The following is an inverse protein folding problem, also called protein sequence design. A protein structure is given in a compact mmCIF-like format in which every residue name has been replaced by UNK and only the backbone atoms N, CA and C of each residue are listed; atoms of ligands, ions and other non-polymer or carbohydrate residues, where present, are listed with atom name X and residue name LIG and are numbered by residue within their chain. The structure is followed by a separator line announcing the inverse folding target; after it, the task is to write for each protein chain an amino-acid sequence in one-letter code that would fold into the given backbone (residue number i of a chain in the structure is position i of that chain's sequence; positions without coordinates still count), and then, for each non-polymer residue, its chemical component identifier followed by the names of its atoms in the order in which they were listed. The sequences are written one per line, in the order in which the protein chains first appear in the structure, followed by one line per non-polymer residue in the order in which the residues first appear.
data_IF_718467974380
#
_entry.id   IF_718467974380
#
_cell.length_a   1.000
_cell.length_b   1.000
_cell.length_c   1.000
_cell.angle_alpha   90.00
_cell.angle_beta   90.00
_cell.angle_gamma   90.00
#
_symmetry.space_group_name_H-M   'P 1'
#
loop_
_entity.id
_entity.type
_entity.pdbx_description
1 polymer ?
#
# COMPACT_ATOMS: atom_id res chain seq x y z
N UNK A 1 -8.49 10.79 8.37
CA UNK A 1 -8.24 10.62 7.41
C UNK A 1 -6.42 10.60 7.30
N UNK A 2 -6.33 9.08 6.44
CA UNK A 2 -5.11 8.68 6.20
C UNK A 2 -4.40 8.15 4.89
N UNK A 3 -5.32 9.78 4.40
CA UNK A 3 -5.11 9.59 2.70
C UNK A 3 -3.58 11.02 2.14
N UNK A 4 -3.01 10.18 1.59
CA UNK A 4 -1.89 11.54 0.72
C UNK A 4 -2.26 12.46 0.27
N UNK A 5 -2.21 13.60 -0.13
CA UNK A 5 -2.57 14.35 -1.13
C UNK A 5 -2.41 13.69 -2.55
N UNK A 6 -2.89 13.85 -3.14
CA UNK A 6 -2.88 13.88 -4.72
C UNK A 6 -2.38 15.14 -5.61
N UNK A 7 -1.53 15.39 -5.95
CA UNK A 7 -0.60 16.59 -6.55
C UNK A 7 0.33 15.98 -7.55
N UNK A 8 0.92 17.21 -8.41
CA UNK A 8 1.90 17.10 -9.12
C UNK A 8 3.21 17.02 -8.38
N UNK A 9 3.92 16.31 -8.55
CA UNK A 9 5.37 15.74 -8.26
C UNK A 9 5.09 15.27 -6.94
N UNK A 10 4.04 14.53 -6.78
CA UNK A 10 4.07 13.77 -5.94
C UNK A 10 4.65 12.48 -5.84
N UNK A 11 5.28 11.49 -4.70
CA UNK A 11 5.82 10.19 -4.83
C UNK A 11 5.28 9.21 -5.95
N UNK A 12 5.37 8.41 -6.35
CA UNK A 12 5.09 7.17 -7.11
C UNK A 12 5.73 6.14 -7.30
N UNK A 13 5.37 4.97 -7.73
CA UNK A 13 5.73 3.68 -7.64
C UNK A 13 7.37 3.86 -8.91
N UNK A 14 8.86 3.57 -8.85
CA UNK A 14 9.41 3.51 -10.06
C UNK A 14 8.82 2.63 -11.37
N UNK A 15 8.40 3.51 -12.49
CA UNK A 15 8.59 2.51 -13.44
C UNK A 15 6.20 3.12 -13.97
N UNK A 16 5.89 3.61 -12.28
CA UNK A 16 4.50 3.75 -12.87
C UNK A 16 3.92 5.07 -13.69
N UNK A 17 3.08 5.47 -14.11
CA UNK A 17 2.80 6.82 -14.93
C UNK A 17 3.07 7.79 -13.45
N UNK A 18 3.87 8.87 -14.02
CA UNK A 18 3.84 10.14 -13.04
C UNK A 18 2.16 10.67 -13.26
N UNK A 19 2.10 10.98 -11.66
CA UNK A 19 0.73 11.72 -11.64
C UNK A 19 0.79 13.23 -12.25
N UNK A 20 0.25 13.19 -13.02
CA UNK A 20 -0.26 14.79 -13.52
C UNK A 20 -1.14 15.42 -13.43
N UNK A 21 -1.75 16.67 -12.32
CA UNK A 21 -3.08 17.06 -12.90
C UNK A 21 -2.69 18.62 -13.77
N UNK A 22 -3.59 18.76 -14.06
CA UNK A 22 -4.20 20.01 -15.03
C UNK A 22 -5.30 21.20 -14.77
N UNK A 23 -5.68 22.10 -15.06
CA UNK A 23 -6.73 22.75 -14.85
C UNK A 23 -7.43 22.62 -16.35
N UNK A 24 -8.90 22.08 -16.98
CA UNK A 24 -9.29 21.97 -18.18
C UNK A 24 -10.54 22.68 -18.02
N UNK A 25 -11.14 23.20 -16.78
CA UNK A 25 -11.91 24.13 -16.75
C UNK A 25 -11.96 25.32 -15.30
N UNK A 26 -11.55 26.25 -16.27
CA UNK A 26 -11.74 27.52 -15.32
C UNK A 26 -12.91 28.26 -14.73
N UNK A 27 -13.30 28.66 -13.64
CA UNK A 27 -14.36 29.17 -12.66
C UNK A 27 -14.40 30.83 -14.08
N UNK A 28 -13.49 31.26 -14.39
CA UNK A 28 -13.11 33.05 -14.78
C UNK A 28 -13.57 32.76 -16.30
N UNK A 29 -13.98 31.54 -17.21
CA UNK A 29 -14.10 31.50 -18.50
C UNK A 29 -15.19 30.65 -18.66
N UNK A 30 -15.03 29.66 -17.70
CA UNK A 30 -16.51 28.73 -18.04
C UNK A 30 -17.83 28.71 -16.84
N UNK A 31 -17.66 29.41 -15.72
CA UNK A 31 -18.25 29.37 -14.16
C UNK A 31 -18.11 28.15 -13.75
N UNK A 32 -17.38 27.71 -13.95
CA UNK A 32 -17.31 25.62 -12.87
C UNK A 32 -16.27 25.58 -12.75
N UNK A 33 -15.29 24.81 -12.16
CA UNK A 33 -13.59 24.26 -12.21
C UNK A 33 -13.61 22.96 -12.08
N UNK A 34 -13.23 22.08 -13.48
CA UNK A 34 -12.72 21.17 -13.33
C UNK A 34 -11.48 20.82 -13.64
N UNK A 35 -10.48 19.83 -13.15
CA UNK A 35 -9.54 19.06 -12.96
C UNK A 35 -9.30 18.26 -13.97
N UNK A 36 -8.17 17.86 -14.95
CA UNK A 36 -7.85 16.83 -15.62
C UNK A 36 -6.71 15.99 -15.10
N UNK A 37 -7.32 14.69 -14.37
CA UNK A 37 -6.49 13.93 -14.03
C UNK A 37 -5.48 12.83 -14.36
N UNK A 38 -4.14 12.49 -14.82
CA UNK A 38 -3.63 11.38 -15.33
C UNK A 38 -3.06 10.78 -14.33
N UNK A 39 -3.24 9.25 -13.83
CA UNK A 39 -2.58 8.54 -12.58
C UNK A 39 -2.58 7.65 -12.95
N UNK A 40 -2.05 6.80 -12.27
CA UNK A 40 -1.64 4.98 -12.92
C UNK A 40 -2.51 4.64 -11.28
N UNK A 41 -3.26 3.18 -11.73
CA UNK A 41 -4.29 3.15 -10.71
C UNK A 41 -3.56 2.64 -9.28
N UNK A 42 -2.45 2.64 -8.97
CA UNK A 42 -1.42 2.33 -7.77
C UNK A 42 -1.14 3.84 -7.27
N UNK A 43 -1.37 4.85 -7.80
CA UNK A 43 -1.13 6.75 -7.42
C UNK A 43 -2.08 6.77 -5.84
N UNK A 44 -1.04 7.34 -4.74
CA UNK A 44 -1.04 8.09 -3.13
C UNK A 44 -1.88 6.88 -2.69
N UNK A 45 -2.37 7.06 -1.82
CA UNK A 45 -3.30 5.64 -1.08
C UNK A 45 -3.93 5.00 -1.94
N UNK A 46 -4.16 3.94 -1.77
CA UNK A 46 -4.63 3.70 -2.42
C UNK A 46 -4.78 1.57 -2.06
N UNK A 47 -6.18 0.79 -2.55
CA UNK A 47 -6.45 -0.52 -2.13
C UNK A 47 -5.58 -1.17 -3.34
N UNK A 48 -4.98 -2.54 -3.18
CA UNK A 48 -4.96 -3.44 -4.12
C UNK A 48 -5.76 -4.43 -4.47
N UNK A 49 -6.06 -5.06 -5.77
CA UNK A 49 -6.94 -6.14 -5.74
C UNK A 49 -6.41 -7.05 -6.23
N UNK A 50 -6.53 -8.12 -5.73
CA UNK A 50 -5.62 -9.80 -6.20
C UNK A 50 -5.32 -10.16 -8.00
N UNK A 51 -6.30 -9.25 -8.69
CA UNK A 51 -5.67 -8.96 -10.12
C UNK A 51 -4.51 -8.21 -9.93
N UNK A 52 -4.40 -7.50 -9.55
CA UNK A 52 -2.56 -7.06 -9.48
C UNK A 52 -1.50 -7.53 -9.97
N UNK A 53 -1.71 -9.00 -8.76
CA UNK A 53 -0.58 -9.90 -9.13
C UNK A 53 -0.89 -11.34 -9.58
N UNK A 54 -2.59 -11.65 -9.66
CA UNK A 54 -2.80 -12.82 -9.94
C UNK A 54 -3.41 -13.15 -10.91
N UNK A 55 -3.15 -13.56 -11.93
CA UNK A 55 -3.66 -13.51 -14.15
C UNK A 55 -5.36 -13.94 -13.50
N UNK A 56 -5.78 -14.90 -12.61
CA UNK A 56 -7.53 -15.06 -12.41
C UNK A 56 -8.05 -14.43 -11.10
N UNK A 57 -7.19 -13.19 -10.54
CA UNK A 57 -7.63 -12.94 -9.73
C UNK A 57 -8.70 -11.79 -9.40
N UNK A 58 -9.47 -11.75 -8.57
CA UNK A 58 -10.99 -10.47 -8.79
C UNK A 58 -10.45 -9.23 -8.79
N UNK A 59 -11.04 -8.39 -9.66
CA UNK A 59 -10.99 -6.84 -10.01
C UNK A 59 -11.59 -6.57 -8.86
N UNK A 60 -10.83 -4.85 -8.49
CA UNK A 60 -11.38 -4.01 -7.85
C UNK A 60 -12.51 -3.84 -7.51
N UNK A 61 -13.78 -3.73 -8.35
CA UNK A 61 -14.97 -3.82 -8.65
C UNK A 61 -15.79 -4.78 -8.13
N UNK A 62 -15.06 -6.43 -8.67
CA UNK A 62 -15.64 -7.15 -7.58
C UNK A 62 -15.25 -7.78 -6.59
N UNK A 63 -14.66 -6.91 -5.52
CA UNK A 63 -14.32 -6.97 -4.56
C UNK A 63 -15.28 -6.61 -3.22
N UNK A 64 -16.02 -7.32 -2.70
CA UNK A 64 -17.33 -7.02 -1.81
C UNK A 64 -16.47 -5.83 -0.45
N UNK A 65 -17.42 -5.02 -0.52
CA UNK A 65 -17.04 -3.61 0.21
C UNK A 65 -17.03 -4.13 1.82
N UNK A 66 -17.51 -5.20 2.06
CA UNK A 66 -17.37 -5.59 3.43
C UNK A 66 -16.05 -6.16 3.62
N UNK A 67 -15.55 -6.45 2.79
CA UNK A 67 -13.77 -6.43 2.86
C UNK A 67 -13.01 -5.71 2.97
N UNK A 68 -12.94 -4.36 2.98
CA UNK A 68 -12.69 -3.18 3.21
C UNK A 68 -13.09 -2.36 4.39
N UNK A 69 -13.97 -2.93 5.05
CA UNK A 69 -14.57 -2.17 6.13
C UNK A 69 -14.25 -3.20 7.36
N UNK A 70 -13.85 -2.73 8.63
CA UNK A 70 -14.34 -3.28 10.05
C UNK A 70 -13.30 -2.70 10.82
N UNK A 71 -13.56 -3.91 12.34
CA UNK A 71 -12.59 -3.70 12.84
C UNK A 71 -11.10 -3.61 12.74
N UNK A 72 -10.45 -2.96 12.89
CA UNK A 72 -8.82 -2.49 12.64
C UNK A 72 -8.10 -2.66 13.74
N UNK A 73 -6.72 -3.37 13.25
CA UNK A 73 -5.85 -3.59 14.89
C UNK A 73 -4.02 -2.56 14.38
N UNK A 74 -4.32 -1.55 14.68
CA UNK A 74 -2.63 -0.70 14.56
C UNK A 74 -1.49 -1.89 14.96
N UNK A 75 -0.85 -2.31 14.37
CA UNK A 75 0.52 -2.53 14.70
C UNK A 75 1.57 -1.60 14.40
N UNK A 76 2.49 -0.88 16.01
CA UNK A 76 3.39 -0.05 15.58
C UNK A 76 4.79 -0.39 16.19
N UNK A 77 4.99 -0.57 15.24
CA UNK A 77 6.94 -0.65 14.35
C UNK A 77 7.54 0.02 13.84
N UNK A 78 8.19 1.32 15.51
CA UNK A 78 8.48 2.47 14.89
C UNK A 78 10.38 1.84 14.64
N UNK A 79 10.83 2.36 14.19
CA UNK A 79 12.66 2.88 14.10
C UNK A 79 13.10 1.65 13.37
N UNK A 80 12.49 0.83 12.23
CA UNK A 80 12.60 -0.37 11.74
C UNK A 80 14.05 0.73 10.82
N UNK A 81 14.88 -0.44 10.06
CA UNK A 81 15.84 -0.30 9.60
C UNK A 81 15.75 -0.23 8.21
N UNK A 82 16.20 0.74 7.14
CA UNK A 82 15.80 0.37 5.68
C UNK A 82 16.22 -1.43 5.03
N UNK A 83 15.04 -1.52 4.45
CA UNK A 83 14.69 -3.02 3.89
C UNK A 83 14.72 -3.88 5.25
N UNK A 84 13.89 -3.79 6.28
CA UNK A 84 13.82 -4.49 7.39
C UNK A 84 12.60 -5.50 7.12
N UNK A 85 12.74 -6.95 6.75
CA UNK A 85 11.38 -7.92 6.61
C UNK A 85 10.48 -7.93 7.94
N UNK A 86 9.75 -7.77 7.63
CA UNK A 86 8.91 -7.73 9.07
C UNK A 86 8.15 -9.28 9.22
N UNK A 87 8.54 -9.67 10.40
CA UNK A 87 8.03 -11.83 10.46
C UNK A 87 7.22 -11.29 11.60
N UNK A 88 6.30 -12.37 11.77
CA UNK A 88 5.27 -12.77 12.70
C UNK A 88 5.58 -12.50 14.14
N UNK A 89 6.96 -12.56 14.29
CA UNK A 89 7.73 -12.44 15.65
C UNK A 89 7.81 -10.77 16.41
N UNK A 90 6.90 -9.73 15.70
CA UNK A 90 7.33 -8.36 15.39
C UNK A 90 6.06 -8.09 16.35
N UNK A 91 4.52 -9.05 15.89
CA UNK A 91 3.42 -8.56 16.07
C UNK A 91 3.14 -9.96 16.67
N UNK A 92 3.38 -10.87 16.62
CA UNK A 92 2.52 -11.77 17.49
C UNK A 92 1.84 -11.70 18.91
N UNK A 93 2.21 -10.71 19.96
CA UNK A 93 1.80 -10.51 20.92
C UNK A 93 0.52 -10.00 20.82
N UNK A 94 0.06 -9.42 19.83
CA UNK A 94 -0.95 -8.70 19.09
C UNK A 94 -1.86 -9.71 18.71
N UNK A 95 -1.35 -11.17 18.69
CA UNK A 95 -2.48 -12.12 17.79
C UNK A 95 -3.83 -11.97 18.49
N UNK A 96 -4.25 -12.23 19.78
CA UNK A 96 -5.94 -12.17 20.03
C UNK A 96 -6.19 -11.00 19.42
N UNK A 97 -5.62 -9.61 19.36
CA UNK A 97 -6.28 -8.42 19.03
C UNK A 97 -7.06 -8.58 17.56
N UNK A 98 -5.70 -9.20 16.52
CA UNK A 98 -5.44 -9.89 15.22
C UNK A 98 -6.73 -10.58 14.94
N UNK A 99 -7.01 -11.50 15.76
CA UNK A 99 -7.75 -12.57 15.63
C UNK A 99 -9.05 -11.78 15.89
N UNK A 100 -9.52 -10.71 16.65
CA UNK A 100 -10.70 -10.34 16.82
C UNK A 100 -10.99 -8.75 15.87
N UNK A 101 -10.19 -9.11 14.77
CA UNK A 101 -10.12 -7.97 14.09
C UNK A 101 -10.27 -8.15 12.11
N UNK A 102 -10.80 -7.02 11.48
CA UNK A 102 -10.56 -7.97 9.95
C UNK A 102 -9.85 -6.97 9.39
N UNK A 103 -9.17 -6.06 9.70
CA UNK A 103 -7.64 -5.49 8.81
C UNK A 103 -6.91 -5.19 10.09
N UNK A 104 -5.31 -5.26 9.36
CA UNK A 104 -4.41 -4.73 10.25
C UNK A 104 -3.63 -3.52 9.02
N UNK A 105 -2.86 -3.21 10.42
CA UNK A 105 -2.50 -1.36 9.98
C UNK A 105 -1.07 -1.27 10.57
N UNK A 106 0.13 -1.50 9.43
CA UNK A 106 1.11 -1.36 10.02
C UNK A 106 1.77 0.27 10.13
N UNK A 107 2.17 0.59 11.11
CA UNK A 107 2.28 1.61 11.42
C UNK A 107 4.08 2.09 11.65
N UNK A 108 5.07 2.13 11.13
CA UNK A 108 6.27 1.98 10.63
C UNK A 108 6.70 3.16 10.97
N UNK A 109 6.04 4.35 11.01
CA UNK A 109 6.32 5.72 10.81
C UNK A 109 7.29 6.29 9.14
N UNK A 110 7.03 5.34 8.41
CA UNK A 110 8.17 5.26 7.25
C UNK A 110 7.30 6.44 6.22
N UNK A 111 6.29 6.69 6.12
CA UNK A 111 6.04 8.11 5.63
C UNK A 111 6.19 9.25 5.98
N UNK A 112 6.89 9.79 7.07
CA UNK A 112 8.04 10.85 7.18
C UNK A 112 9.04 10.73 6.52
N UNK A 113 9.21 9.58 5.66
CA UNK A 113 10.17 9.65 4.65
C UNK A 113 9.82 10.01 3.28
N UNK A 114 8.93 10.34 3.42
CA UNK A 114 8.24 10.68 1.65
C UNK A 114 9.01 12.37 1.36
N UNK A 115 9.34 11.98 -0.23
CA UNK A 115 10.21 13.12 -1.00
C UNK A 115 12.00 13.02 -0.49
N UNK A 116 11.93 11.64 -0.15
CA UNK A 116 13.99 11.71 0.35
C UNK A 116 13.65 10.00 -0.31
N UNK A 117 15.21 9.90 -0.91
CA UNK A 117 15.58 8.49 -1.54
C UNK A 117 15.37 7.11 -0.55
N UNK A 118 15.60 7.76 0.68
CA UNK A 118 15.80 6.95 2.01
C UNK A 118 14.29 6.18 1.65
N UNK A 119 12.85 6.95 1.19
CA UNK A 119 11.62 6.25 1.31
C UNK A 119 11.57 5.03 0.39
N UNK A 120 12.38 5.21 -0.58
CA UNK A 120 12.17 3.59 -1.59
C UNK A 120 12.70 2.59 -0.56
N UNK A 121 13.97 2.94 0.41
CA UNK A 121 14.09 1.50 1.05
C UNK A 121 13.62 1.10 2.12
N UNK A 122 12.29 1.32 2.18
CA UNK A 122 11.59 0.80 3.40
C UNK A 122 11.25 -0.60 3.59
N UNK A 123 11.08 -0.81 5.43
CA UNK A 123 10.14 -2.27 5.58
C UNK A 123 9.41 -2.78 4.96
N UNK A 124 9.78 -4.12 5.07
CA UNK A 124 8.31 -4.80 3.76
C UNK A 124 7.99 -6.15 4.80
N UNK A 125 6.75 -6.57 4.35
CA UNK A 125 5.74 -7.75 5.12
C UNK A 125 6.61 -8.89 4.28
N UNK A 126 7.51 -9.99 5.27
CA UNK A 126 7.37 -11.07 5.14
C UNK A 126 6.27 -11.92 4.00
N UNK A 127 6.78 -13.53 3.31
CA UNK A 127 6.34 -14.14 3.22
C UNK A 127 4.88 -14.51 4.44
N UNK A 128 6.15 -15.28 5.15
CA UNK A 128 5.65 -15.45 6.92
C UNK A 128 4.61 -14.79 7.51
N UNK A 129 4.82 -13.69 7.36
CA UNK A 129 3.69 -12.61 8.33
C UNK A 129 2.47 -12.47 6.81
N UNK A 130 2.52 -12.53 5.81
CA UNK A 130 1.48 -12.27 5.01
C UNK A 130 0.71 -13.92 5.01
N UNK A 131 1.45 -14.61 4.92
CA UNK A 131 0.44 -16.41 5.71
C UNK A 131 0.13 -16.29 6.82
N UNK A 132 0.71 -15.98 7.93
CA UNK A 132 -0.07 -15.87 9.19
C UNK A 132 -1.15 -14.94 9.41
N UNK A 133 -0.73 -13.82 8.95
CA UNK A 133 -2.28 -12.68 9.06
C UNK A 133 -3.30 -13.38 8.20
N UNK A 134 -3.25 -13.81 6.91
CA UNK A 134 -4.06 -14.65 6.09
C UNK A 134 -4.53 -16.06 7.00
N UNK A 135 -4.08 -16.83 7.47
CA UNK A 135 -4.23 -17.67 8.50
C UNK A 135 -4.96 -17.06 9.95
N UNK A 136 -5.29 -16.30 10.19
CA UNK A 136 -6.05 -15.22 11.26
C UNK A 136 -7.08 -14.86 10.52
N UNK A 137 -7.39 -14.91 9.27
CA UNK A 137 -8.46 -14.55 8.68
C UNK A 137 -8.83 -12.91 8.35
N UNK A 138 -7.72 -12.05 8.08
CA UNK A 138 -7.49 -10.94 8.23
C UNK A 138 -7.97 -10.49 6.58
N UNK A 139 -8.78 -9.63 6.31
CA UNK A 139 -9.20 -9.71 4.72
C UNK A 139 -8.61 -8.30 4.14
N UNK A 140 -7.54 -6.99 4.92
CA UNK A 140 -6.93 -5.83 4.59
C UNK A 140 -6.02 -5.91 5.23
N UNK A 141 -4.86 -5.55 4.63
CA UNK A 141 -3.51 -5.33 5.32
C UNK A 141 -2.75 -3.73 4.66
N UNK A 142 -3.04 -3.21 5.42
CA UNK A 142 -2.60 -1.62 5.59
C UNK A 142 -1.01 -0.87 5.56
N UNK A 143 -0.61 -0.64 5.00
CA UNK A 143 0.82 0.07 5.37
C UNK A 143 1.38 1.46 5.10
N UNK A 144 2.41 1.95 5.79
CA UNK A 144 2.66 3.46 5.48
C UNK A 144 3.61 3.48 4.87
N UNK A 145 3.88 2.83 4.32
CA UNK A 145 5.38 2.46 3.00
C UNK A 145 4.89 2.10 1.28
N UNK A 146 5.66 2.39 0.99
CA UNK A 146 5.77 2.43 -0.28
C UNK A 146 4.78 1.44 -0.76
N UNK A 147 5.41 0.05 -0.48
CA UNK A 147 4.94 -1.24 -1.22
C UNK A 147 4.72 -2.30 0.10
N UNK A 148 3.56 -3.22 0.06
CA UNK A 148 3.94 -4.24 0.97
C UNK A 148 5.20 -5.39 1.09
N UNK A 149 5.80 -5.68 -0.35
CA UNK A 149 6.92 -6.07 -0.94
C UNK A 149 8.08 -5.19 -0.90
N UNK A 150 9.20 -5.48 -1.03
CA UNK A 150 10.45 -5.27 -0.91
C UNK A 150 10.35 -4.10 -2.57
N UNK A 151 10.50 -3.01 -2.50
CA UNK A 151 10.42 -2.03 -3.69
C UNK A 151 11.93 -2.75 -4.95
N UNK A 152 11.56 -2.98 -5.79
CA UNK A 152 12.83 -3.03 -7.04
C UNK A 152 13.23 -1.88 -7.42
N UNK A 153 14.36 -1.27 -7.22
CA UNK A 153 15.26 -0.25 -7.60
C UNK A 153 15.31 -0.82 -9.28
N UNK A 154 15.69 0.36 -9.84
CA UNK A 154 15.80 -0.02 -11.21
C UNK A 154 17.38 -0.95 -11.57
N UNK A 155 17.01 -1.40 -12.72
CA UNK A 155 18.19 -3.00 -13.02
C UNK A 155 18.07 -4.29 -12.43
N UNK A 156 17.12 -4.64 -11.13
CA UNK A 156 16.59 -5.56 -10.40
C UNK A 156 15.59 -5.95 -10.96
N UNK A 157 15.30 -7.36 -11.32
CA UNK A 157 14.27 -8.15 -12.01
C UNK A 157 13.29 -8.39 -10.50
N UNK A 158 11.64 -8.10 -10.81
CA UNK A 158 10.79 -8.98 -10.14
C UNK A 158 10.89 -10.69 -10.39
N UNK A 159 11.22 -10.98 -9.46
CA UNK A 159 11.18 -12.16 -8.73
C UNK A 159 10.27 -12.86 -8.29
N UNK A 160 9.92 -14.22 -8.34
CA UNK A 160 8.66 -14.29 -7.33
C UNK A 160 8.98 -14.47 -5.51
N UNK A 161 10.07 -14.10 -5.53
CA UNK A 161 10.26 -13.98 -4.31
C UNK A 161 10.11 -12.11 -3.54
N UNK A 162 10.36 -11.49 -5.42
CA UNK A 162 9.87 -9.80 -4.94
C UNK A 162 8.44 -9.29 -4.54
N UNK A 163 7.83 -10.28 -4.89
CA UNK A 163 6.07 -10.06 -4.84
C UNK A 163 5.27 -11.09 -3.78
N UNK A 164 6.32 -11.65 -2.86
CA UNK A 164 5.78 -12.47 -1.90
C UNK A 164 4.71 -12.16 -0.77
N UNK A 165 4.73 -11.03 -0.89
CA UNK A 165 3.26 -10.71 0.41
C UNK A 165 2.11 -10.65 -0.57
N UNK A 166 2.33 -10.08 -1.89
CA UNK A 166 1.01 -9.55 -2.71
C UNK A 166 0.76 -11.07 -3.06
N UNK A 167 1.75 -12.27 -3.33
CA UNK A 167 1.06 -13.57 -3.82
C UNK A 167 0.18 -14.28 -3.16
N UNK A 168 0.36 -13.59 -1.68
CA UNK A 168 -0.13 -14.27 -0.51
C UNK A 168 -1.66 -13.93 -0.25
N UNK A 169 -1.40 -12.31 -0.25
CA UNK A 169 -2.98 -11.76 -0.01
C UNK A 169 -4.15 -12.00 -0.84
#
# INVERSE_FOLDING_TARGET
DLSILIENNMIYYPGDPEPKLSKYITLEKDGCRVMKLNIGTHTGTHMDAPAHFMKNGKTIDNIDLKNCMGKAVVVHLPNLKPYYEIVPEDFNSLEEHIKNSSIVLFNTGWIYKVGTEEFYKHPYISKSSAQYLKDLGIKAVGVDMLNVDKTCVEGEQYTENSTSAHNVF
#
